data_IF_945110443710
#
_entry.id   IF_945110443710
#
_cell.length_a   1.000
_cell.length_b   1.000
_cell.length_c   1.000
_cell.angle_alpha   90.00
_cell.angle_beta   90.00
_cell.angle_gamma   90.00
#
_symmetry.space_group_name_H-M   'P 1'
#
loop_
_entity.id
_entity.type
_entity.pdbx_description
1 polymer ?
#
# COMPACT_ATOMS: atom_id res chain seq x y z
N UNK A 1 -1.26 -2.99 -10.95
CA UNK A 1 -0.24 -2.80 -9.85
C UNK A 1 -0.59 -4.82 -10.78
N UNK A 2 0.10 -5.35 -10.90
CA UNK A 2 0.16 -6.77 -11.63
C UNK A 2 1.51 -7.27 -11.26
N UNK A 3 1.32 -8.78 -11.52
CA UNK A 3 2.09 -9.89 -11.02
C UNK A 3 3.71 -9.41 -11.69
N UNK A 4 5.05 -9.37 -11.52
CA UNK A 4 5.54 -10.08 -12.17
C UNK A 4 6.23 -11.07 -11.95
N UNK A 5 7.07 -11.67 -13.04
CA UNK A 5 7.13 -13.44 -12.08
C UNK A 5 8.31 -13.08 -11.53
N UNK A 6 8.58 -13.48 -10.47
CA UNK A 6 10.15 -13.78 -10.22
C UNK A 6 11.08 -14.24 -10.51
N UNK A 7 10.96 -15.33 -11.28
CA UNK A 7 12.46 -15.88 -12.41
C UNK A 7 12.26 -15.07 -13.60
N UNK A 8 11.48 -14.41 -13.83
CA UNK A 8 11.75 -13.05 -14.57
C UNK A 8 12.13 -12.19 -14.23
N UNK A 9 12.34 -11.36 -13.30
CA UNK A 9 13.07 -10.28 -11.99
C UNK A 9 14.28 -11.06 -12.07
N UNK A 10 14.64 -12.28 -11.69
CA UNK A 10 15.60 -12.76 -11.57
C UNK A 10 16.97 -12.57 -12.58
N UNK A 11 15.64 -13.13 -13.81
CA UNK A 11 16.74 -13.32 -14.87
C UNK A 11 17.31 -11.70 -15.22
N UNK A 12 16.35 -10.89 -15.37
CA UNK A 12 16.87 -9.42 -15.57
C UNK A 12 17.66 -8.78 -14.66
N UNK A 13 17.88 -9.32 -13.36
CA UNK A 13 18.85 -8.90 -12.52
C UNK A 13 20.13 -9.33 -12.47
N UNK A 14 20.12 -10.66 -13.20
CA UNK A 14 21.27 -11.23 -13.34
C UNK A 14 21.81 -10.61 -14.86
N UNK A 15 21.14 -10.29 -15.47
CA UNK A 15 21.71 -9.74 -16.34
C UNK A 15 21.94 -8.07 -16.73
N UNK A 16 21.75 -7.05 -15.30
CA UNK A 16 21.35 -6.05 -15.14
C UNK A 16 23.11 -6.08 -14.52
N UNK A 17 23.60 -5.55 -15.63
CA UNK A 17 25.27 -4.93 -15.65
C UNK A 17 25.31 -3.88 -15.17
N UNK A 18 24.13 -2.58 -14.80
CA UNK A 18 24.45 -1.46 -14.24
C UNK A 18 25.11 -1.50 -12.96
N UNK A 19 24.23 -2.43 -12.43
CA UNK A 19 23.74 -2.81 -10.96
C UNK A 19 23.62 -1.63 -9.98
N UNK A 20 22.69 -0.51 -10.36
CA UNK A 20 22.47 0.54 -10.02
C UNK A 20 21.75 0.41 -8.46
N UNK A 21 21.92 1.12 -7.40
CA UNK A 21 21.06 1.08 -6.47
C UNK A 21 19.47 1.78 -6.83
N UNK A 22 18.38 0.78 -6.51
CA UNK A 22 17.42 1.24 -6.49
C UNK A 22 16.53 2.49 -6.10
N UNK A 23 16.13 3.10 -7.14
CA UNK A 23 15.43 4.63 -6.93
C UNK A 23 14.77 4.63 -5.66
N UNK A 24 15.20 5.27 -4.94
CA UNK A 24 14.79 5.55 -3.27
C UNK A 24 13.30 6.78 -3.79
N UNK A 25 13.63 7.54 -4.47
CA UNK A 25 12.15 8.68 -5.00
C UNK A 25 12.53 9.29 -6.28
N UNK A 26 10.74 8.00 -6.83
CA UNK A 26 10.51 8.20 -8.50
C UNK A 26 9.59 9.48 -8.55
N UNK A 27 10.04 10.63 -8.63
CA UNK A 27 8.71 11.62 -8.32
C UNK A 27 7.72 12.04 -9.33
N UNK A 28 8.52 11.46 -10.98
CA UNK A 28 7.95 11.57 -12.15
C UNK A 28 6.25 10.36 -11.76
N UNK A 29 6.99 9.67 -11.38
CA UNK A 29 6.24 8.24 -11.26
C UNK A 29 5.17 8.44 -10.30
N UNK A 30 5.83 8.81 -9.11
CA UNK A 30 5.15 9.15 -7.70
C UNK A 30 4.87 8.58 -6.68
N UNK A 31 6.29 7.53 -6.67
CA UNK A 31 6.42 6.76 -5.50
C UNK A 31 7.93 7.00 -4.68
N UNK A 32 7.41 6.30 -3.63
CA UNK A 32 8.89 6.60 -2.51
C UNK A 32 9.51 5.20 -1.66
N UNK A 33 10.04 5.11 -1.77
CA UNK A 33 10.93 3.48 -1.12
C UNK A 33 11.45 3.82 -0.05
N UNK A 34 10.89 3.00 0.94
CA UNK A 34 12.12 2.85 2.16
C UNK A 34 12.57 1.60 2.32
N UNK A 35 13.99 1.43 2.60
CA UNK A 35 14.41 0.09 2.51
C UNK A 35 15.62 0.13 3.89
N UNK A 36 15.37 -1.28 4.76
CA UNK A 36 16.80 -1.18 5.94
C UNK A 36 16.66 -2.56 6.03
N UNK A 37 17.91 -3.27 5.98
CA UNK A 37 18.45 -4.37 6.33
C UNK A 37 17.40 -5.43 5.29
N UNK A 38 16.54 -5.65 4.13
CA UNK A 38 15.97 -6.34 3.49
C UNK A 38 14.58 -5.92 3.65
N UNK A 39 13.99 -5.52 4.51
CA UNK A 39 12.88 -4.81 4.91
C UNK A 39 12.43 -3.71 3.67
N UNK A 40 11.33 -3.56 2.87
CA UNK A 40 11.18 -2.52 2.53
C UNK A 40 9.84 -2.39 2.10
N UNK A 41 9.64 -0.69 2.13
CA UNK A 41 8.24 -0.51 1.99
C UNK A 41 8.16 0.37 0.56
N UNK A 42 7.34 0.29 -0.34
CA UNK A 42 6.98 1.24 -1.37
C UNK A 42 5.69 1.63 -1.25
N UNK A 43 5.55 3.38 -1.58
CA UNK A 43 4.45 3.80 -1.10
C UNK A 43 3.99 4.67 -1.96
N UNK A 44 3.19 4.96 -2.79
CA UNK A 44 2.09 5.90 -3.53
C UNK A 44 2.30 7.32 -3.24
N UNK A 45 2.72 7.93 -3.55
CA UNK A 45 2.58 9.20 -3.27
C UNK A 45 2.29 10.17 -4.45
N UNK A 46 1.82 9.87 -5.62
CA UNK A 46 1.36 10.53 -6.33
C UNK A 46 0.12 11.12 -6.54
N UNK A 47 -0.58 12.18 -7.09
CA UNK A 47 -1.43 12.37 -7.54
C UNK A 47 -1.71 11.46 -8.49
N UNK A 48 -3.41 11.60 -9.35
CA UNK A 48 -3.70 10.41 -10.28
C UNK A 48 -3.08 11.45 -11.16
N UNK A 49 -3.00 10.50 -12.48
CA UNK A 49 -2.62 10.82 -13.74
C UNK A 49 -3.93 11.05 -14.41
N UNK A 50 -3.21 12.35 -15.79
CA UNK A 50 -4.25 13.29 -16.71
C UNK A 50 -5.72 12.10 -16.80
N UNK A 51 -6.58 12.71 -17.53
CA UNK A 51 -7.88 11.77 -17.88
C UNK A 51 -7.01 10.68 -18.86
N UNK A 52 -6.67 11.57 -19.60
CA UNK A 52 -5.90 10.84 -20.67
C UNK A 52 -5.17 9.66 -20.77
N UNK A 53 -4.90 9.17 -19.45
CA UNK A 53 -3.68 8.08 -18.62
C UNK A 53 -4.42 7.69 -17.75
N UNK A 54 -5.67 7.92 -17.06
CA UNK A 54 -6.13 7.44 -15.69
C UNK A 54 -6.94 6.33 -16.13
N UNK A 55 -6.67 5.67 -17.20
CA UNK A 55 -7.92 4.88 -16.94
C UNK A 55 -7.71 3.31 -16.73
N UNK A 56 -6.39 3.11 -16.47
CA UNK A 56 -5.86 1.64 -15.49
C UNK A 56 -5.42 2.68 -14.41
N UNK A 57 -5.45 3.56 -13.82
CA UNK A 57 -4.76 4.37 -12.70
C UNK A 57 -6.03 3.74 -11.68
N UNK A 58 -5.51 3.80 -10.27
CA UNK A 58 -5.88 3.23 -9.11
C UNK A 58 -6.19 4.31 -8.20
N UNK A 59 -7.11 4.33 -7.55
CA UNK A 59 -7.22 5.52 -6.24
C UNK A 59 -6.50 5.02 -5.00
N UNK A 60 -4.74 5.20 -5.28
CA UNK A 60 -4.14 4.33 -4.11
C UNK A 60 -3.14 5.26 -3.76
N UNK A 61 -3.47 6.99 -3.93
CA UNK A 61 -2.99 7.83 -3.38
C UNK A 61 -2.63 7.73 -1.13
N UNK A 62 -1.32 7.53 -0.83
CA UNK A 62 -0.74 6.99 0.41
C UNK A 62 -1.02 5.42 0.66
N UNK A 63 -1.33 4.35 0.20
CA UNK A 63 -1.05 2.94 -0.23
C UNK A 63 0.00 2.71 0.09
N UNK A 64 0.90 1.57 0.67
CA UNK A 64 1.94 1.33 0.66
C UNK A 64 1.81 -0.37 0.18
N UNK A 65 3.13 -1.13 0.36
CA UNK A 65 3.43 -2.53 0.49
C UNK A 65 4.47 -2.34 1.25
N UNK A 66 4.24 -3.70 2.11
CA UNK A 66 5.79 -3.95 3.09
C UNK A 66 6.02 -5.40 2.31
N UNK A 67 7.56 -5.46 2.27
CA UNK A 67 7.97 -7.15 2.31
C UNK A 67 9.10 -7.29 3.02
N UNK A 68 9.37 -8.44 3.47
CA UNK A 68 11.30 -8.62 4.45
C UNK A 68 11.59 -9.53 3.37
N UNK A 69 13.01 -9.46 3.03
CA UNK A 69 13.83 -10.73 2.29
C UNK A 69 12.47 -10.56 0.62
N UNK A 70 11.94 -11.67 0.99
CA UNK A 70 11.42 -12.24 -0.18
C UNK A 70 10.04 -12.20 0.06
N UNK A 71 9.52 -12.20 1.24
CA UNK A 71 8.47 -12.27 1.83
C UNK A 71 7.55 -11.02 1.89
N UNK A 72 6.37 -11.16 0.98
CA UNK A 72 5.21 -9.92 1.15
C UNK A 72 3.88 -9.80 2.38
N UNK A 73 4.20 -8.73 3.36
CA UNK A 73 3.89 -8.82 4.22
C UNK A 73 2.58 -8.44 4.24
N UNK A 74 2.31 -6.67 3.97
CA UNK A 74 1.41 -5.73 3.17
C UNK A 74 1.02 -5.68 1.88
N UNK A 75 0.19 -5.61 1.31
CA UNK A 75 0.01 -5.63 0.05
C UNK A 75 -1.17 -4.41 -0.48
N UNK A 76 -1.55 -4.74 -1.68
CA UNK A 76 -2.55 -4.28 -2.13
C UNK A 76 -3.57 -5.05 -2.89
N UNK A 77 -4.78 -5.25 -2.95
CA UNK A 77 -5.38 -6.19 -3.81
C UNK A 77 -4.97 -6.47 -5.17
N UNK A 78 -4.21 -5.46 -5.54
CA UNK A 78 -3.68 -5.30 -6.79
C UNK A 78 -4.93 -5.60 -8.02
N UNK A 79 -4.17 -6.23 -9.23
CA UNK A 79 -5.17 -6.38 -10.66
C UNK A 79 -4.23 -7.12 -11.72
N UNK A 80 -4.70 -8.53 -12.19
CA UNK A 80 -4.05 -9.58 -13.27
C UNK A 80 -4.92 -9.00 -14.58
N UNK A 81 -4.42 -9.61 -15.82
CA UNK A 81 -5.27 -9.90 -16.87
C UNK A 81 -6.30 -10.85 -16.71
N UNK A 82 -6.28 -11.84 -15.59
CA UNK A 82 -7.55 -12.76 -15.23
C UNK A 82 -8.27 -12.09 -14.83
N UNK A 83 -9.35 -12.46 -15.47
CA UNK A 83 -10.96 -11.48 -14.67
C UNK A 83 -10.93 -10.33 -14.94
N UNK A 84 -10.01 -9.63 -15.67
CA UNK A 84 -9.50 -7.78 -15.30
C UNK A 84 -11.51 -7.17 -15.56
N UNK A 85 -11.90 -7.36 -16.64
CA UNK A 85 -13.19 -6.80 -16.81
C UNK A 85 -14.41 -6.84 -15.28
N UNK A 86 -14.22 -7.78 -14.83
CA UNK A 86 -15.47 -8.02 -13.48
C UNK A 86 -14.35 -7.53 -12.57
N UNK A 87 -12.95 -7.59 -12.10
CA UNK A 87 -12.49 -6.45 -10.92
C UNK A 87 -11.83 -5.18 -11.16
N UNK A 88 -11.89 -4.50 -12.16
CA UNK A 88 -11.21 -3.80 -12.77
C UNK A 88 -11.81 -2.48 -11.62
N UNK A 89 -13.19 -2.74 -11.65
CA UNK A 89 -13.86 -0.82 -10.87
C UNK A 89 -13.25 -1.55 -9.61
N UNK A 90 -13.78 -2.46 -8.59
CA UNK A 90 -13.41 -2.90 -7.28
C UNK A 90 -12.18 -2.71 -6.88
N UNK A 91 -11.37 -2.98 -7.76
CA UNK A 91 -9.46 -2.86 -7.78
C UNK A 91 -8.96 -2.11 -7.93
N UNK A 92 -10.11 -1.18 -8.13
CA UNK A 92 -9.19 0.42 -8.72
C UNK A 92 -9.75 1.65 -7.59
N UNK A 93 -10.50 1.11 -6.69
CA UNK A 93 -11.45 1.61 -5.21
C UNK A 93 -10.47 1.67 -4.09
N UNK A 94 -10.12 2.98 -3.32
CA UNK A 94 -9.26 3.27 -2.30
C UNK A 94 -9.49 1.71 -1.22
N UNK A 95 -10.63 1.56 -0.99
CA UNK A 95 -10.53 0.24 -0.99
C UNK A 95 -10.06 -1.24 -0.78
N UNK A 96 -9.69 -0.96 -1.82
CA UNK A 96 -9.00 -2.49 -2.15
C UNK A 96 -7.35 -2.18 -2.06
N UNK A 97 -6.89 -0.70 -1.22
CA UNK A 97 -5.37 -0.59 -1.05
C UNK A 97 -5.06 -0.18 0.19
N UNK A 98 -4.04 -0.31 0.78
CA UNK A 98 -3.89 -0.11 2.17
C UNK A 98 -2.98 0.74 2.26
N UNK A 99 -4.79 1.80 2.52
CA UNK A 99 -4.85 3.01 3.23
C UNK A 99 -6.15 3.40 3.90
N UNK A 100 -6.24 4.81 3.97
CA UNK A 100 -7.34 5.24 4.84
C UNK A 100 -8.53 5.48 3.52
N UNK A 101 -9.88 5.25 4.03
CA UNK A 101 -11.12 5.42 3.52
C UNK A 101 -12.24 6.24 4.25
N UNK A 102 -12.64 7.45 3.63
CA UNK A 102 -13.40 8.22 4.58
C UNK A 102 -14.54 8.09 3.78
N UNK A 103 -15.74 8.25 4.45
CA UNK A 103 -17.23 8.17 4.23
C UNK A 103 -17.82 6.75 3.37
N UNK A 104 -17.34 5.81 3.05
CA UNK A 104 -16.99 4.96 2.31
C UNK A 104 -16.60 5.38 1.04
N UNK A 105 -15.63 6.16 0.68
CA UNK A 105 -15.44 6.83 -0.75
C UNK A 105 -14.22 6.90 -0.99
N UNK A 106 -14.01 6.60 -2.06
CA UNK A 106 -12.53 6.65 -2.64
C UNK A 106 -11.97 7.57 -2.78
N UNK A 107 -10.74 8.28 -2.41
CA UNK A 107 -10.08 9.47 -3.01
C UNK A 107 -10.06 9.58 -4.27
N UNK A 108 -10.21 9.00 -5.28
CA UNK A 108 -10.49 9.46 -6.59
C UNK A 108 -12.13 9.26 -6.81
N UNK A 109 -12.58 10.01 -8.05
CA UNK A 109 -13.56 9.98 -8.53
C UNK A 109 -13.58 9.66 -10.09
N UNK A 110 -14.26 8.27 -10.59
CA UNK A 110 -14.29 7.84 -11.84
C UNK A 110 -15.67 7.97 -12.53
N UNK A 111 -15.35 8.05 -13.97
CA UNK A 111 -16.31 7.98 -14.80
C UNK A 111 -16.65 6.77 -14.99
N UNK A 112 -18.40 6.78 -14.60
CA UNK A 112 -19.52 5.64 -14.98
C UNK A 112 -20.41 6.14 -15.71
N UNK A 113 -20.26 5.68 -17.02
CA UNK A 113 -21.42 6.21 -17.90
C UNK A 113 -22.11 5.03 -18.70
N UNK A 114 -22.79 4.07 -17.83
CA UNK A 114 -23.10 2.64 -18.02
C UNK A 114 -22.35 2.28 -19.33
N UNK A 115 -23.06 1.89 -20.54
CA UNK A 115 -23.11 1.37 -21.88
C UNK A 115 -21.54 2.31 -22.18
N UNK A 116 -21.29 3.71 -22.58
CA UNK A 116 -20.40 4.13 -22.76
C UNK A 116 -18.92 3.88 -22.08
N UNK A 117 -18.77 3.58 -20.60
CA UNK A 117 -17.57 3.23 -19.67
C UNK A 117 -17.20 1.72 -20.50
N UNK A 118 -18.00 1.07 -21.31
CA UNK A 118 -17.19 -0.12 -21.71
C UNK A 118 -16.55 -0.10 -23.12
N UNK A 119 -16.38 1.47 -23.50
CA UNK A 119 -15.74 1.76 -25.10
C UNK A 119 -14.74 2.55 -24.55
N UNK A 120 -14.69 3.78 -23.75
CA UNK A 120 -13.53 4.32 -22.97
C UNK A 120 -12.94 4.39 -22.04
N UNK A 121 -13.66 3.39 -21.19
CA UNK A 121 -12.97 2.77 -19.95
C UNK A 121 -13.59 3.46 -18.60
N UNK A 122 -13.38 3.63 -17.56
CA UNK A 122 -13.34 4.23 -16.31
C UNK A 122 -12.26 5.45 -16.06
N UNK A 123 -12.21 6.30 -17.04
CA UNK A 123 -10.64 7.68 -16.50
C UNK A 123 -11.03 7.86 -14.93
N UNK A 124 -10.25 8.07 -14.16
CA UNK A 124 -10.31 9.16 -13.01
C UNK A 124 -10.38 10.28 -13.64
N UNK A 125 -11.63 10.84 -13.16
CA UNK A 125 -12.21 12.59 -13.25
C UNK A 125 -12.14 13.55 -12.30
N UNK A 126 -11.88 13.24 -10.80
CA UNK A 126 -11.11 13.53 -10.26
C UNK A 126 -10.49 13.42 -8.84
N UNK A 127 -9.44 13.58 -8.60
CA UNK A 127 -9.14 12.66 -7.28
C UNK A 127 -7.69 13.84 -6.84
N UNK A 128 -7.42 13.35 -5.80
CA UNK A 128 -6.16 14.77 -4.83
C UNK A 128 -5.43 15.81 -6.01
N UNK A 129 -5.40 16.91 -6.06
CA UNK A 129 -4.43 18.02 -6.71
C UNK A 129 -2.99 18.18 -5.60
N UNK A 130 -3.51 18.23 -4.63
CA UNK A 130 -1.87 18.72 -3.70
C UNK A 130 -1.70 17.22 -3.19
N UNK A 131 -0.23 16.82 -3.47
CA UNK A 131 0.27 15.67 -2.73
C UNK A 131 1.77 15.70 -1.86
N UNK A 132 1.68 16.95 -1.07
CA UNK A 132 3.25 17.39 -0.40
C UNK A 132 4.01 15.93 -0.21
N UNK A 133 5.13 15.69 -0.02
CA UNK A 133 6.18 14.43 0.41
C UNK A 133 7.21 15.40 1.19
N UNK A 134 7.41 14.87 2.29
CA UNK A 134 8.51 14.93 2.96
C UNK A 134 9.27 13.60 3.88
N UNK A 135 10.14 13.78 3.20
CA UNK A 135 11.39 12.98 3.31
C UNK A 135 12.32 13.45 4.47
N UNK A 136 13.03 12.16 5.29
CA UNK A 136 13.84 12.44 6.02
C UNK A 136 14.69 11.25 6.51
N UNK A 137 16.16 11.46 6.84
CA UNK A 137 16.79 10.08 8.03
C UNK A 137 17.31 11.08 9.42
N UNK A 138 17.01 10.57 10.01
CA UNK A 138 17.23 11.15 11.48
C UNK A 138 16.94 9.72 12.80
N UNK A 139 17.40 9.72 13.66
CA UNK A 139 17.17 8.87 15.06
C UNK A 139 17.70 7.73 14.44
N UNK A 140 17.98 6.78 13.70
CA UNK A 140 18.67 5.63 13.17
C UNK A 140 16.97 5.33 12.57
N UNK A 141 16.57 5.95 11.67
CA UNK A 141 15.57 5.47 10.99
C UNK A 141 15.19 6.69 10.12
N UNK A 142 14.69 6.06 8.47
CA UNK A 142 13.70 6.84 7.19
C UNK A 142 12.43 7.38 7.54
N UNK A 143 12.91 8.41 7.30
CA UNK A 143 11.12 8.84 7.56
C UNK A 143 10.66 9.46 6.38
N UNK A 144 9.02 8.98 5.98
CA UNK A 144 8.12 9.75 5.09
C UNK A 144 7.12 9.73 5.67
N UNK A 145 6.43 11.49 5.33
CA UNK A 145 5.41 11.71 5.75
C UNK A 145 4.93 12.39 4.36
N UNK A 146 3.56 12.03 3.80
CA UNK A 146 3.07 12.46 2.96
C UNK A 146 1.11 12.46 2.94
N UNK A 147 0.92 13.72 2.32
CA UNK A 147 -0.62 13.92 2.83
C UNK A 147 -1.48 13.78 1.21
N UNK A 148 -2.54 13.73 1.04
CA UNK A 148 -3.69 14.59 -0.16
C UNK A 148 -4.87 15.04 0.30
N UNK A 149 -5.13 16.01 -0.69
CA UNK A 149 -6.63 16.70 -0.26
C UNK A 149 -8.07 15.97 -0.98
N UNK A 150 -7.81 15.07 -1.43
CA UNK A 150 -8.95 14.23 -1.81
C UNK A 150 -10.45 14.37 -1.23
N UNK A 151 -9.88 14.06 0.04
CA UNK A 151 -11.28 14.29 0.94
C UNK A 151 -11.69 15.71 0.93
N UNK A 152 -11.19 16.42 1.07
CA UNK A 152 -11.37 17.91 1.25
C UNK A 152 -12.84 18.27 0.70
N UNK A 153 -12.89 18.20 -0.49
CA UNK A 153 -14.62 18.39 -1.09
C UNK A 153 -15.37 18.11 -0.16
N UNK A 154 -15.47 16.61 -0.21
CA UNK A 154 -16.15 15.70 0.25
C UNK A 154 -16.61 15.75 1.56
N UNK A 155 -15.48 16.14 2.58
CA UNK A 155 -15.89 15.38 4.17
C UNK A 155 -14.89 16.74 4.86
N UNK A 156 -14.27 18.14 3.62
CA UNK A 156 -13.47 18.93 4.51
C UNK A 156 -12.26 18.39 5.35
N UNK A 157 -11.37 16.97 4.95
CA UNK A 157 -10.86 16.64 5.69
C UNK A 157 -9.36 16.68 4.50
N UNK A 158 -8.36 16.99 4.93
CA UNK A 158 -6.65 16.37 5.09
C UNK A 158 -6.09 15.19 5.20
N UNK A 159 -5.87 13.45 4.12
CA UNK A 159 -5.10 12.97 5.07
C UNK A 159 -4.13 12.84 4.35
N UNK A 160 -3.26 12.51 5.47
CA UNK A 160 -1.69 12.33 5.90
C UNK A 160 -1.46 11.22 6.29
N UNK A 161 -0.38 10.32 5.88
CA UNK A 161 -0.07 9.34 6.44
C UNK A 161 1.69 9.21 6.55
N UNK A 162 2.14 9.15 7.31
CA UNK A 162 3.78 9.05 8.05
C UNK A 162 4.37 7.59 8.32
N UNK A 163 5.35 7.38 7.22
CA UNK A 163 5.80 6.12 8.14
C UNK A 163 7.19 5.93 8.43
N UNK A 164 7.82 5.28 9.50
CA UNK A 164 8.97 5.37 9.97
C UNK A 164 9.79 4.00 10.00
N UNK A 165 10.45 3.58 9.29
CA UNK A 165 11.31 2.43 9.16
C UNK A 165 13.07 2.56 10.15
N UNK A 166 13.15 1.45 11.15
CA UNK A 166 14.16 1.46 11.89
C UNK A 166 14.94 0.95 10.71
N UNK A 167 16.51 1.50 10.75
CA UNK A 167 17.29 1.34 10.34
C UNK A 167 18.13 -0.22 10.41
N UNK A 168 17.49 -0.80 11.58
CA UNK A 168 17.72 -2.30 11.45
C UNK A 168 16.91 -3.76 10.84
N UNK A 169 15.32 -2.56 10.07
CA UNK A 169 15.10 -2.91 9.17
C UNK A 169 13.38 -3.82 10.04
N UNK A 170 13.51 -4.05 11.57
CA UNK A 170 12.44 -4.61 12.35
C UNK A 170 11.33 -4.08 12.56
N UNK A 171 11.13 -2.81 12.30
CA UNK A 171 10.15 -1.90 13.26
C UNK A 171 9.84 -1.39 11.72
N UNK A 172 8.76 -0.75 11.66
CA UNK A 172 7.54 -0.08 10.66
C UNK A 172 6.71 0.73 11.62
N UNK A 173 6.56 2.25 11.91
CA UNK A 173 5.96 2.48 12.60
C UNK A 173 4.98 3.33 11.64
N UNK A 174 3.58 3.26 11.79
CA UNK A 174 2.74 4.31 10.82
C UNK A 174 1.92 5.20 11.38
N UNK A 175 1.57 6.13 11.19
CA UNK A 175 0.83 7.35 11.58
C UNK A 175 -0.34 7.76 10.55
N UNK A 176 -1.73 7.19 10.65
CA UNK A 176 -2.77 8.44 10.14
C UNK A 176 -3.81 9.14 10.62
N UNK A 177 -2.75 10.41 10.11
CA UNK A 177 -3.74 11.80 10.18
C UNK A 177 -4.78 12.35 9.80
N UNK A 178 -5.66 12.68 9.89
CA UNK A 178 -7.00 13.68 9.33
C UNK A 178 -6.73 14.86 9.91
N UNK A 179 -6.46 15.83 8.99
CA UNK A 179 -6.52 17.36 9.19
C UNK A 179 -7.60 18.11 8.99
N UNK A 180 -8.30 19.24 9.39
CA UNK A 180 -9.08 19.58 8.51
C UNK A 180 -8.53 20.83 7.44
N UNK A 181 -9.22 20.38 6.08
CA UNK A 181 -8.79 21.11 5.20
C UNK A 181 -8.59 23.06 4.91
N UNK A 182 -9.48 22.98 6.08
CA UNK A 182 -9.77 24.68 6.67
C UNK A 182 -9.31 24.71 7.77
N UNK A 183 -8.15 25.54 8.79
CA UNK A 183 -8.03 25.10 10.39
C UNK A 183 -9.25 25.52 11.38
N UNK A 184 -10.31 26.13 10.67
CA UNK A 184 -11.30 26.77 11.67
C UNK A 184 -12.62 25.42 11.40
N UNK A 185 -12.51 24.84 10.58
CA UNK A 185 -13.99 23.77 10.42
C UNK A 185 -13.46 22.54 11.35
N UNK A 186 -14.52 22.32 12.66
CA UNK A 186 -14.62 21.39 12.72
C UNK A 186 -14.33 20.09 12.66
N UNK A 187 -13.92 19.00 13.17
CA UNK A 187 -14.51 17.78 12.06
C UNK A 187 -15.78 17.38 11.87
N UNK A 188 -16.89 16.64 10.95
CA UNK A 188 -17.82 16.43 10.67
C UNK A 188 -17.71 14.28 11.75
N UNK A 189 -18.63 13.93 12.17
CA UNK A 189 -18.87 12.84 12.70
C UNK A 189 -18.90 11.75 11.59
N UNK A 190 -17.74 11.60 10.59
CA UNK A 190 -17.76 10.69 9.02
C UNK A 190 -16.80 10.18 9.81
N UNK A 191 -17.38 8.47 9.29
CA UNK A 191 -16.40 7.36 9.75
C UNK A 191 -15.31 7.30 8.59
N UNK A 192 -14.11 6.74 9.17
CA UNK A 192 -13.10 6.31 8.38
C UNK A 192 -12.70 4.93 8.73
N UNK A 193 -12.06 4.28 7.91
CA UNK A 193 -10.94 2.86 8.04
C UNK A 193 -10.09 2.83 7.09
N UNK A 194 -9.16 2.79 8.07
CA UNK A 194 -7.82 2.67 7.66
C UNK A 194 -7.35 1.05 7.37
N UNK A 195 -7.09 0.72 5.84
CA UNK A 195 -6.58 -0.92 5.85
C UNK A 195 -5.65 -1.59 5.57
N UNK A 196 -5.23 -2.55 5.45
CA UNK A 196 -3.90 -3.17 5.85
C UNK A 196 -4.45 -4.51 4.77
N UNK A 197 -4.19 -4.66 3.90
CA UNK A 197 -4.61 -6.10 2.88
C UNK A 197 -2.90 -6.97 3.07
N UNK A 198 -3.40 -8.09 3.98
CA UNK A 198 -2.54 -9.11 3.94
C UNK A 198 -1.85 -9.76 2.90
N UNK A 199 -0.87 -10.54 2.30
CA UNK A 199 -0.79 -11.76 1.62
C UNK A 199 -0.86 -13.05 2.09
N UNK A 200 -2.08 -13.45 1.34
CA UNK A 200 -2.80 -14.97 1.01
C UNK A 200 -2.39 -15.77 2.38
N UNK A 201 -1.11 -15.77 1.95
CA UNK A 201 0.11 -16.82 3.25
C UNK A 201 -0.06 -16.09 4.27
N UNK A 202 -0.25 -15.01 4.91
CA UNK A 202 -0.07 -13.89 6.28
C UNK A 202 -1.68 -14.64 7.00
N UNK A 203 -1.33 -15.16 8.31
CA UNK A 203 -2.96 -15.45 8.63
C UNK A 203 -3.11 -14.86 9.75
N UNK A 204 -2.35 -14.34 10.54
CA UNK A 204 -3.26 -13.26 12.04
C UNK A 204 -2.54 -12.25 12.54
N UNK A 205 -2.88 -11.65 13.46
CA UNK A 205 -1.73 -10.71 14.31
C UNK A 205 -0.62 -10.55 15.09
N UNK A 206 -0.36 -12.04 14.92
CA UNK A 206 1.18 -12.29 14.94
C UNK A 206 1.13 -13.02 13.09
N UNK A 207 2.19 -12.27 12.20
CA UNK A 207 2.31 -12.73 10.72
C UNK A 207 3.05 -13.49 10.60
N UNK A 208 2.91 -14.57 10.53
CA UNK A 208 4.16 -15.62 9.94
C UNK A 208 4.56 -15.77 8.76
N UNK A 209 5.80 -15.74 8.54
CA UNK A 209 6.32 -16.08 7.41
C UNK A 209 7.15 -16.78 6.93
N UNK A 210 6.83 -17.59 6.15
CA UNK A 210 7.36 -18.38 4.81
C UNK A 210 9.22 -18.37 5.51
N UNK A 211 9.57 -19.69 6.12
CA UNK A 211 10.77 -19.75 7.03
C UNK A 211 10.67 -19.14 8.42
N UNK A 212 9.45 -18.91 8.90
CA UNK A 212 9.81 -18.94 10.40
C UNK A 212 10.04 -17.31 11.11
N UNK A 213 10.13 -16.52 10.12
CA UNK A 213 10.05 -14.97 10.48
C UNK A 213 8.46 -14.74 10.92
N UNK A 214 8.33 -13.57 11.78
CA UNK A 214 7.19 -13.24 12.45
C UNK A 214 7.20 -11.66 12.58
N UNK A 215 5.77 -11.10 12.16
CA UNK A 215 5.65 -9.82 12.26
C UNK A 215 4.30 -9.86 13.60
N UNK A 216 4.40 -8.77 14.76
CA UNK A 216 3.27 -8.29 15.09
C UNK A 216 2.99 -7.01 14.56
N UNK A 217 1.07 -7.07 14.54
CA UNK A 217 0.97 -6.21 14.08
C UNK A 217 0.44 -5.45 15.43
N UNK A 218 0.77 -4.11 15.59
CA UNK A 218 0.23 -3.57 17.02
C UNK A 218 -0.68 -1.86 16.64
N UNK A 219 -1.60 -1.74 17.17
CA UNK A 219 -2.55 -0.27 17.20
C UNK A 219 -3.27 -0.13 18.41
N UNK A 220 -2.00 1.12 19.21
CA UNK A 220 -2.21 1.27 20.31
C UNK A 220 -3.62 2.46 20.71
N UNK A 221 -4.18 1.81 21.14
CA UNK A 221 -5.75 2.54 22.07
C UNK A 221 -7.21 2.51 20.83
N UNK A 222 -6.14 1.38 19.44
CA UNK A 222 -7.45 1.38 18.39
C UNK A 222 -7.86 -0.11 18.39
N UNK A 223 -9.43 -0.76 18.23
CA UNK A 223 -9.21 -1.95 17.96
C UNK A 223 -8.80 -2.52 16.38
N UNK A 224 -8.45 -3.59 16.76
CA UNK A 224 -8.08 -4.48 15.03
C UNK A 224 -8.99 -5.07 15.05
N UNK A 225 -9.61 -4.64 14.01
CA UNK A 225 -10.48 -5.52 12.77
C UNK A 225 -9.64 -6.54 12.25
N UNK A 226 -10.33 -7.76 11.74
CA UNK A 226 -9.85 -8.50 10.45
C UNK A 226 -11.13 -9.24 9.82
N UNK A 227 -11.04 -8.59 8.87
CA UNK A 227 -11.80 -8.74 7.92
C UNK A 227 -11.10 -9.77 6.61
N UNK A 228 -12.22 -10.45 6.04
CA UNK A 228 -12.20 -11.10 4.53
C UNK A 228 -11.74 -9.82 3.17
N UNK A 229 -10.91 -10.24 2.50
CA UNK A 229 -9.91 -9.46 1.55
C UNK A 229 -9.67 -10.63 0.31
N UNK A 230 -9.39 -9.70 -0.69
CA UNK A 230 -8.87 -10.93 -1.98
C UNK A 230 -7.59 -9.96 -2.32
N UNK A 231 -6.74 -10.67 -2.80
CA UNK A 231 -5.87 -11.22 -3.75
C UNK A 231 -5.72 -11.27 -5.06
N UNK A 232 -5.67 -10.74 -5.39
CA UNK A 232 -6.23 -9.94 -7.04
C UNK A 232 -4.96 -10.48 -8.17
N UNK A 233 -3.54 -10.11 -7.73
CA UNK A 233 -2.57 -10.19 -8.04
C UNK A 233 -1.55 -11.55 -8.17
N UNK A 234 -2.46 -12.62 -8.20
CA UNK A 234 -2.17 -13.63 -7.55
C UNK A 234 -1.73 -14.50 -9.44
N UNK A 235 -0.90 -15.23 -9.83
CA UNK A 235 -0.86 -15.65 -11.33
C UNK A 235 -1.71 -16.48 -11.17
N UNK A 236 -2.48 -17.19 -10.58
CA UNK A 236 -3.74 -18.08 -11.15
C UNK A 236 -4.58 -17.56 -10.56
N UNK A 237 -4.89 -16.38 -10.09
CA UNK A 237 -6.29 -15.68 -10.62
C UNK A 237 -6.63 -15.23 -9.21
N UNK A 238 -8.24 -14.57 -8.83
CA UNK A 238 -8.14 -14.20 -7.84
C UNK A 238 -7.96 -15.20 -6.74
N UNK A 239 -7.38 -14.95 -5.23
CA UNK A 239 -7.31 -15.99 -4.30
C UNK A 239 -7.78 -14.90 -3.21
N UNK A 240 -8.59 -15.68 -2.18
CA UNK A 240 -9.27 -15.02 -0.85
C UNK A 240 -8.05 -14.60 0.35
N UNK A 241 -8.21 -13.60 0.82
CA UNK A 241 -7.24 -13.06 1.61
C UNK A 241 -7.89 -12.24 2.49
N UNK A 242 -6.51 -12.06 4.13
CA UNK A 242 -7.26 -10.99 5.23
C UNK A 242 -6.85 -9.83 4.80
N UNK A 243 -7.35 -8.94 5.97
CA UNK A 243 -7.03 -7.40 6.01
C UNK A 243 -7.42 -7.27 7.29
N UNK A 244 -6.52 -6.19 7.89
CA UNK A 244 -6.60 -5.68 9.28
C UNK A 244 -7.46 -4.54 8.66
N UNK A 245 -8.48 -3.93 10.06
CA UNK A 245 -8.96 -2.41 9.93
C UNK A 245 -8.73 -1.73 11.22
N UNK A 246 -8.49 -0.70 11.10
CA UNK A 246 -9.27 0.20 12.63
C UNK A 246 -9.60 1.66 11.76
N UNK A 247 -10.66 1.63 12.29
CA UNK A 247 -11.99 2.08 12.09
C UNK A 247 -12.31 3.23 12.90
N UNK A 248 -13.25 4.54 12.78
CA UNK A 248 -13.37 5.30 13.80
C UNK A 248 -14.11 6.19 12.85
N UNK A 249 -14.03 7.53 14.23
CA UNK A 249 -15.29 8.87 13.00
C UNK A 249 -13.85 9.82 13.55
N UNK A 250 -14.35 10.66 12.24
CA UNK A 250 -13.55 11.78 12.00
C UNK A 250 -13.49 13.07 13.51
N UNK A 251 -14.82 12.70 14.03
CA UNK A 251 -14.79 13.83 15.31
C UNK A 251 -14.78 12.70 15.90
N UNK A 252 -14.37 11.99 16.72
CA UNK A 252 -13.61 10.86 18.14
C UNK A 252 -12.08 11.17 17.98
N UNK A 253 -11.66 10.58 16.43
CA UNK A 253 -10.24 9.97 16.29
C UNK A 253 -9.75 10.40 14.83
N UNK A 254 -8.92 11.89 14.94
CA UNK A 254 -8.65 12.54 13.89
C UNK A 254 -7.14 11.99 13.59
N UNK A 255 -6.57 10.73 14.55
CA UNK A 255 -5.17 10.04 14.64
C UNK A 255 -5.17 8.88 15.17
N UNK A 256 -4.40 8.19 14.33
CA UNK A 256 -4.23 6.50 14.30
C UNK A 256 -2.98 5.90 14.22
N UNK A 257 -2.29 5.35 15.67
CA UNK A 257 -1.02 5.20 15.12
C UNK A 257 -0.93 3.48 14.73
N UNK A 258 -0.09 2.83 14.42
CA UNK A 258 0.49 1.50 14.34
C UNK A 258 2.00 1.57 13.93
N UNK A 259 1.97 -0.32 14.27
CA UNK A 259 3.32 -0.67 14.28
C UNK A 259 3.26 -2.21 13.66
N UNK A 260 4.45 -2.12 13.21
CA UNK A 260 4.76 -3.56 12.45
C UNK A 260 6.24 -3.84 13.30
N UNK A 261 6.12 -4.66 13.79
CA UNK A 261 7.58 -5.27 14.58
C UNK A 261 7.92 -6.73 14.51
N UNK A 262 8.81 -6.95 14.19
CA UNK A 262 9.66 -8.05 13.74
C UNK A 262 9.66 -9.09 14.97
N UNK A 263 8.96 -9.90 15.59
CA UNK A 263 9.27 -10.47 16.58
C UNK A 263 9.99 -11.64 16.45
N UNK A 264 10.34 -12.26 15.44
CA UNK A 264 11.05 -13.22 15.32
C UNK A 264 11.52 -13.48 13.91
N UNK A 265 13.09 -13.51 14.07
CA UNK A 265 13.83 -13.69 12.80
C UNK A 265 13.66 -14.94 11.90
N UNK A 266 14.01 -14.84 11.12
CA UNK A 266 13.63 -15.86 9.95
C UNK A 266 15.10 -16.44 9.70
N UNK A 267 15.08 -18.01 9.34
CA UNK A 267 16.17 -18.85 8.97
C UNK A 267 16.42 -18.87 7.66
N UNK A 268 17.87 -18.28 7.37
CA UNK A 268 18.70 -17.74 6.02
C UNK A 268 18.00 -18.95 5.21
N UNK A 269 17.93 -18.66 3.85
CA UNK A 269 17.59 -19.74 3.08
C UNK A 269 18.82 -20.58 2.60
N UNK A 270 18.61 -21.55 3.13
CA UNK A 270 19.84 -22.75 2.95
C UNK A 270 20.08 -22.73 0.86
N UNK A 271 21.45 -22.67 0.88
CA UNK A 271 21.38 -21.96 -0.23
C UNK A 271 21.43 -23.31 -1.21
N UNK A 272 21.11 -22.80 -2.79
CA UNK A 272 20.91 -24.20 -3.76
C UNK A 272 21.91 -24.87 -3.77
N UNK A 273 21.79 -27.10 -3.95
CA UNK A 273 22.44 -27.34 -4.28
C UNK A 273 23.73 -27.23 -5.58
N UNK A 274 24.78 -27.05 -5.38
CA UNK A 274 25.59 -26.74 -6.57
C UNK A 274 25.46 -27.77 -7.19
N UNK A 275 24.82 -27.16 -8.63
CA UNK A 275 24.51 -27.66 -9.92
C UNK A 275 25.45 -28.57 -10.41
N UNK A 276 24.92 -29.95 -10.57
CA UNK A 276 26.78 -30.79 -11.11
C UNK A 276 27.24 -30.42 -12.25
N UNK A 277 28.06 -30.69 -12.55
CA UNK A 277 29.40 -30.08 -14.00
C UNK A 277 28.62 -30.60 -14.79
N UNK A 278 28.42 -30.17 -16.45
CA UNK A 278 27.97 -31.06 -17.40
C UNK A 278 29.29 -32.52 -17.50
N UNK A 279 28.60 -32.96 -17.91
CA UNK A 279 29.50 -34.20 -18.22
C UNK A 279 30.29 -33.65 -19.91
#
# INVERSE_FOLDING_TARGET
MGHTAADQLATILAYDDARGAPVSNAPHAGFQRLDARGTVVIADTGPPPPVSASSEAHASCLAFELSSGRNRIIVNCGMTDINRERWRQVARATAAHSTAVVGETSSCRFFHAGRISRMLGAPIVSGPKSVPVQRATREGAVLLRVSHDGYAEPFGVVHQRSWRLSTDGGRLDGEDLFRPAVETTPFGATPFVVRFHLHPDASTVLLALPGGEAWAFVAQGQTVGVEESIFLAAPDGPRRSLQLTLSGSLAETSRVTWTLVRTREGQPARPAPARPAPR
#
